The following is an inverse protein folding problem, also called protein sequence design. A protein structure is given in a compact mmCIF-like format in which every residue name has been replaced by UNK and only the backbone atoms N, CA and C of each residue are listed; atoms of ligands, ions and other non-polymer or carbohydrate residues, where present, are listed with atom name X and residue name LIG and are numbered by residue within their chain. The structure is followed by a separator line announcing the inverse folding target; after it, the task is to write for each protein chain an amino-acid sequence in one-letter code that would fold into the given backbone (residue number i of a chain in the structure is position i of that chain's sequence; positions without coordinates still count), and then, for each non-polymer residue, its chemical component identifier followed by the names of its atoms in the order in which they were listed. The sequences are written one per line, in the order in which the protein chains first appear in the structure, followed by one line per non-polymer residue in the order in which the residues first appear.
data_IF_787123628958
#
_entry.id   IF_787123628958
#
_cell.length_a   1.000
_cell.length_b   1.000
_cell.length_c   1.000
_cell.angle_alpha   90.00
_cell.angle_beta   90.00
_cell.angle_gamma   90.00
#
_symmetry.space_group_name_H-M   'P 1'
#
loop_
_entity.id
_entity.type
_entity.pdbx_description
1 polymer ?
#
# COMPACT_ATOMS: atom_id res chain seq x y z
N UNK A 1 -11.88 -20.91 24.41
CA UNK A 1 -13.07 -21.30 24.37
C UNK A 1 -14.21 -20.84 25.10
N UNK A 2 -14.69 -19.64 24.81
CA UNK A 2 -15.99 -19.26 25.92
C UNK A 2 -17.14 -18.37 25.29
N UNK A 3 -18.39 -18.53 25.88
CA UNK A 3 -19.50 -18.31 25.01
C UNK A 3 -19.98 -17.35 24.79
N UNK A 4 -20.60 -16.76 23.59
CA UNK A 4 -21.91 -15.66 23.13
C UNK A 4 -22.96 -15.73 24.05
N UNK A 5 -23.36 -14.28 24.51
CA UNK A 5 -24.71 -14.08 25.12
C UNK A 5 -25.33 -12.92 24.29
N UNK A 6 -26.16 -13.96 23.84
CA UNK A 6 -27.27 -12.87 22.82
C UNK A 6 -28.48 -12.52 23.96
N UNK A 7 -29.08 -10.99 23.84
CA UNK A 7 -30.57 -10.64 24.55
C UNK A 7 -30.88 -9.96 23.40
N UNK A 8 -32.34 -10.17 23.48
CA UNK A 8 -33.02 -9.74 22.70
C UNK A 8 -33.95 -8.51 22.37
N UNK A 9 -35.03 -8.50 21.09
CA UNK A 9 -36.25 -8.16 20.75
C UNK A 9 -37.03 -6.89 21.25
N UNK A 10 -37.46 -6.11 20.97
CA UNK A 10 -39.22 -5.61 21.37
C UNK A 10 -39.22 -4.88 19.77
N UNK A 11 -40.25 -5.45 18.95
CA UNK A 11 -41.95 -5.25 18.65
C UNK A 11 -42.28 -3.94 18.35
N UNK A 12 -43.07 -4.20 17.16
CA UNK A 12 -43.85 -3.19 16.55
C UNK A 12 -45.72 -3.05 16.95
N UNK A 13 -46.21 -1.64 16.92
CA UNK A 13 -47.52 -1.94 15.91
C UNK A 13 -47.77 -0.81 14.93
N UNK A 14 -48.77 -1.41 13.99
CA UNK A 14 -49.00 -0.44 12.80
C UNK A 14 -50.52 0.67 13.05
N UNK A 15 -50.82 1.15 12.08
CA UNK A 15 -52.14 1.85 11.38
C UNK A 15 -52.47 2.69 10.37
N UNK A 16 -53.50 2.27 9.74
CA UNK A 16 -53.63 2.47 8.31
C UNK A 16 -54.67 3.50 8.14
N UNK A 17 -54.84 4.30 7.29
CA UNK A 17 -56.21 4.77 6.76
C UNK A 17 -56.04 5.32 5.38
N UNK A 18 -57.32 5.35 4.35
CA UNK A 18 -56.77 6.08 3.24
C UNK A 18 -58.35 6.98 3.16
N UNK A 19 -58.32 7.95 2.59
CA UNK A 19 -59.34 8.86 2.36
C UNK A 19 -59.25 9.42 0.41
N UNK A 20 -60.62 9.48 -0.10
CA UNK A 20 -60.50 9.72 -0.92
C UNK A 20 -61.16 11.28 -1.46
N UNK A 21 -61.34 12.05 -2.39
CA UNK A 21 -61.96 13.24 -2.64
C UNK A 21 -61.61 14.04 -3.49
N UNK A 22 -62.00 14.54 -4.74
CA UNK A 22 -61.29 15.67 -5.81
C UNK A 22 -62.19 17.01 -5.65
N UNK A 23 -61.53 18.06 -6.48
CA UNK A 23 -61.98 19.01 -7.30
C UNK A 23 -60.71 19.76 -7.66
N UNK A 24 -61.46 19.93 -9.28
CA UNK A 24 -60.36 20.90 -10.07
C UNK A 24 -61.53 21.82 -10.20
N UNK A 25 -61.44 22.85 -11.80
CA UNK A 25 -60.13 23.03 -12.20
C UNK A 25 -59.74 24.75 -12.13
N UNK A 26 -58.48 25.38 -12.87
CA UNK A 26 -58.65 26.16 -14.05
C UNK A 26 -58.17 28.00 -13.25
N UNK A 27 -57.32 28.83 -13.43
CA UNK A 27 -56.74 29.48 -14.44
C UNK A 27 -55.20 29.89 -14.40
N UNK A 28 -54.65 29.49 -15.42
CA UNK A 28 -53.70 30.72 -16.04
C UNK A 28 -53.37 31.62 -16.59
N UNK A 29 -52.45 32.46 -17.00
CA UNK A 29 -51.34 32.20 -17.21
C UNK A 29 -49.97 33.62 -16.16
N UNK A 30 -49.01 32.71 -16.37
CA UNK A 30 -47.49 33.66 -17.29
C UNK A 30 -46.84 34.60 -15.86
N UNK A 31 -45.88 34.39 -16.40
CA UNK A 31 -44.54 35.08 -16.05
C UNK A 31 -44.00 35.18 -14.44
N UNK A 32 -42.74 34.57 -14.65
CA UNK A 32 -41.24 34.76 -15.20
C UNK A 32 -40.58 33.75 -14.93
N UNK A 33 -39.81 33.14 -16.23
CA UNK A 33 -38.90 32.17 -16.32
C UNK A 33 -37.77 33.32 -15.48
N UNK A 34 -37.56 33.11 -14.16
CA UNK A 34 -35.97 32.97 -14.13
C UNK A 34 -35.26 31.97 -13.19
N UNK A 35 -34.70 30.86 -14.16
CA UNK A 35 -33.90 29.68 -14.02
C UNK A 35 -32.75 30.33 -13.17
N UNK A 36 -32.48 29.61 -12.29
CA UNK A 36 -31.53 28.95 -11.14
C UNK A 36 -30.07 29.93 -11.11
N UNK A 37 -30.07 29.97 -9.83
CA UNK A 37 -28.24 29.42 -9.40
C UNK A 37 -28.50 29.84 -7.74
N UNK A 38 -28.18 29.09 -6.79
CA UNK A 38 -27.87 29.40 -4.93
C UNK A 38 -26.28 29.57 -5.31
N UNK A 39 -26.07 31.10 -5.17
CA UNK A 39 -24.68 31.93 -4.55
C UNK A 39 -24.01 30.80 -3.27
N UNK A 40 -23.02 30.32 -3.83
CA UNK A 40 -22.33 29.09 -2.92
C UNK A 40 -20.80 30.08 -3.36
N UNK A 41 -21.26 31.15 -2.53
CA UNK A 41 -19.89 31.61 -1.98
C UNK A 41 -18.49 30.68 -0.91
N UNK A 42 -17.99 29.72 -1.60
CA UNK A 42 -17.40 28.77 -0.89
C UNK A 42 -15.39 29.00 -1.11
N UNK A 43 -15.21 30.09 -0.96
CA UNK A 43 -13.67 30.35 -1.05
C UNK A 43 -13.59 28.83 0.03
N UNK A 44 -13.54 27.99 -0.61
CA UNK A 44 -12.71 26.89 -0.66
C UNK A 44 -10.69 27.15 -0.55
N UNK A 45 -9.94 27.59 0.36
CA UNK A 45 -8.94 27.84 0.26
C UNK A 45 -8.33 26.18 0.70
N UNK A 46 -8.30 25.96 -0.72
CA UNK A 46 -7.44 25.02 -0.91
C UNK A 46 -6.14 24.70 -0.07
N UNK A 47 -6.29 24.36 0.80
CA UNK A 47 -4.39 23.97 1.95
C UNK A 47 -4.16 23.23 0.63
N UNK A 48 -2.80 23.45 0.17
CA UNK A 48 -1.58 22.99 -0.13
C UNK A 48 -0.60 22.00 0.52
N UNK A 49 -1.20 20.93 0.63
CA UNK A 49 -0.51 20.09 1.77
C UNK A 49 1.00 20.56 0.76
N UNK A 50 2.18 19.99 1.80
CA UNK A 50 3.60 20.19 1.23
C UNK A 50 3.77 19.08 0.92
N UNK A 51 4.30 19.15 -0.54
CA UNK A 51 4.48 17.66 -1.27
C UNK A 51 5.18 16.55 0.09
N UNK A 52 4.69 15.46 0.51
CA UNK A 52 5.20 14.57 0.77
C UNK A 52 6.29 13.53 0.37
N UNK A 53 7.86 14.39 1.02
CA UNK A 53 9.18 13.87 0.76
C UNK A 53 8.93 12.19 0.11
N UNK A 54 9.23 12.09 -1.00
CA UNK A 54 9.43 11.33 -1.59
C UNK A 54 10.85 10.12 -0.91
N UNK A 55 9.99 8.18 -0.90
CA UNK A 55 10.84 7.70 -0.79
C UNK A 55 12.18 7.63 -1.99
N UNK A 56 13.19 7.16 -1.61
CA UNK A 56 14.48 6.99 -2.45
C UNK A 56 15.14 5.81 -2.08
N UNK A 57 15.93 5.46 -2.69
CA UNK A 57 17.00 4.22 -2.26
C UNK A 57 17.80 4.41 -1.60
N UNK A 58 18.49 5.68 -1.20
CA UNK A 58 19.06 5.60 -0.13
C UNK A 58 18.19 5.72 1.36
N UNK A 59 17.09 5.64 1.22
CA UNK A 59 16.40 5.67 2.55
C UNK A 59 16.55 4.48 3.12
N UNK A 60 17.11 3.29 2.45
CA UNK A 60 17.11 1.62 2.25
C UNK A 60 18.26 1.39 2.29
N UNK A 61 18.58 0.01 3.28
CA UNK A 61 19.93 -0.44 3.42
C UNK A 61 19.04 -2.16 2.96
N UNK A 62 20.02 -2.97 2.33
CA UNK A 62 19.63 -4.68 2.11
C UNK A 62 21.40 -5.25 2.10
N UNK A 63 21.21 -6.14 3.32
CA UNK A 63 22.42 -6.81 3.45
C UNK A 63 21.95 -8.15 3.60
N UNK A 64 22.71 -8.61 2.47
CA UNK A 64 22.83 -10.04 1.77
C UNK A 64 23.79 -10.66 3.17
N UNK A 65 22.81 -11.33 3.51
CA UNK A 65 22.89 -13.31 4.84
C UNK A 65 23.49 -13.95 4.00
N UNK A 66 24.65 -14.86 3.44
CA UNK A 66 24.98 -15.94 3.05
C UNK A 66 24.98 -16.86 4.30
N UNK A 67 23.56 -17.72 3.92
CA UNK A 67 23.23 -19.44 4.53
C UNK A 67 23.95 -20.31 4.38
N UNK A 68 24.24 -20.65 3.10
CA UNK A 68 25.22 -21.49 2.89
C UNK A 68 26.09 -21.56 1.82
N UNK A 69 27.10 -21.98 1.59
CA UNK A 69 28.51 -21.92 0.36
C UNK A 69 28.43 -23.57 0.08
N UNK A 70 28.32 -23.91 -1.23
CA UNK A 70 28.60 -25.27 -1.83
C UNK A 70 29.38 -24.99 -2.90
N UNK A 71 30.95 -25.35 -3.06
CA UNK A 71 31.56 -25.37 -3.98
C UNK A 71 31.80 -26.77 -4.50
N UNK A 72 32.08 -26.61 -5.91
CA UNK A 72 32.53 -27.98 -6.72
C UNK A 72 33.77 -27.69 -7.52
N UNK A 73 34.63 -27.91 -6.76
CA UNK A 73 36.07 -27.20 -7.27
C UNK A 73 36.17 -26.23 -8.02
N UNK A 74 36.57 -26.50 -9.61
CA UNK A 74 36.88 -25.57 -10.77
C UNK A 74 35.11 -24.93 -11.42
N UNK A 75 34.02 -25.81 -11.25
CA UNK A 75 32.55 -25.67 -11.37
C UNK A 75 32.69 -24.14 -10.66
N UNK A 76 33.01 -24.04 -9.32
CA UNK A 76 32.26 -22.54 -8.90
C UNK A 76 32.09 -23.21 -7.39
N UNK A 77 31.02 -22.27 -6.91
CA UNK A 77 29.88 -22.33 -5.56
C UNK A 77 28.62 -21.83 -6.02
N UNK A 78 27.75 -22.69 -5.32
CA UNK A 78 26.64 -22.52 -5.65
C UNK A 78 26.27 -21.49 -3.94
N UNK A 79 25.80 -20.81 -3.99
CA UNK A 79 25.21 -19.68 -2.77
C UNK A 79 24.17 -19.36 -2.03
N UNK A 80 23.65 -19.99 -0.78
CA UNK A 80 22.07 -19.81 -0.46
C UNK A 80 22.48 -18.53 0.12
N UNK A 81 21.56 -17.79 0.14
CA UNK A 81 21.41 -16.34 1.12
C UNK A 81 19.33 -15.92 1.31
N UNK A 82 19.68 -15.15 2.34
CA UNK A 82 18.54 -14.56 2.89
C UNK A 82 19.20 -12.74 2.63
N UNK A 83 18.21 -11.52 2.51
CA UNK A 83 18.33 -10.74 2.96
C UNK A 83 17.67 -9.90 4.20
N UNK A 84 18.39 -8.96 4.86
CA UNK A 84 18.11 -8.24 5.48
C UNK A 84 18.21 -6.44 5.37
N UNK A 85 16.34 -6.54 4.96
CA UNK A 85 16.20 -5.17 4.77
C UNK A 85 16.20 -4.64 6.06
N UNK A 86 16.61 -2.93 5.61
CA UNK A 86 16.48 -1.84 6.92
C UNK A 86 15.85 -0.97 6.33
N UNK A 87 15.04 -0.02 6.96
CA UNK A 87 14.89 1.15 6.97
C UNK A 87 15.42 2.56 7.97
N UNK A 88 16.03 3.15 7.20
CA UNK A 88 17.42 4.12 7.75
C UNK A 88 16.69 5.55 7.81
N UNK A 89 15.83 5.99 7.27
CA UNK A 89 15.31 7.40 7.13
C UNK A 89 14.43 8.02 8.00
N UNK A 90 14.23 9.32 8.35
CA UNK A 90 13.40 9.88 9.34
C UNK A 90 12.21 9.93 8.36
N UNK A 91 11.74 10.25 7.11
CA UNK A 91 10.78 9.58 6.48
C UNK A 91 9.68 9.49 6.93
N UNK A 92 8.41 9.65 6.75
CA UNK A 92 7.49 9.00 7.21
C UNK A 92 7.27 7.90 6.40
N UNK A 93 7.33 6.36 6.59
CA UNK A 93 6.46 5.50 5.71
C UNK A 93 4.88 5.51 5.14
N UNK A 94 4.85 5.04 4.20
CA UNK A 94 3.22 4.92 3.65
C UNK A 94 3.06 3.80 4.26
N UNK A 95 1.80 3.56 3.66
CA UNK A 95 0.86 2.02 4.84
C UNK A 95 1.37 0.84 3.82
N UNK A 96 2.34 0.66 2.63
CA UNK A 96 3.40 0.15 1.80
C UNK A 96 3.77 0.56 0.74
N UNK A 97 5.14 0.24 0.73
CA UNK A 97 6.32 0.29 0.40
C UNK A 97 7.04 -0.77 -0.31
N UNK A 98 7.11 -1.30 -1.28
CA UNK A 98 7.93 -2.03 -2.54
C UNK A 98 9.20 -1.50 -3.32
N UNK A 99 10.15 -2.45 -1.95
CA UNK A 99 11.48 -1.89 -2.67
C UNK A 99 12.00 -2.92 -3.44
N UNK A 100 12.67 -2.47 -4.48
CA UNK A 100 13.14 -3.63 -5.55
C UNK A 100 15.03 -3.41 -5.05
N UNK A 101 15.42 -4.13 -5.28
CA UNK A 101 16.92 -4.37 -4.89
C UNK A 101 17.64 -5.52 -6.34
N UNK A 102 19.36 -4.90 -6.45
CA UNK A 102 19.61 -6.23 -7.22
C UNK A 102 21.16 -6.33 -6.44
N UNK A 103 21.04 -7.55 -6.31
CA UNK A 103 21.77 -8.90 -5.82
C UNK A 103 23.13 -8.83 -6.66
N UNK A 104 24.53 -8.54 -6.50
CA UNK A 104 25.67 -8.58 -7.74
C UNK A 104 26.82 -9.57 -6.90
N UNK A 105 27.50 -10.03 -7.75
CA UNK A 105 28.47 -10.56 -7.10
C UNK A 105 28.73 -11.72 -7.16
N UNK A 106 27.87 -12.64 -7.77
CA UNK A 106 27.43 -14.09 -8.56
C UNK A 106 27.82 -13.90 -9.63
N UNK A 107 28.04 -15.07 -10.49
CA UNK A 107 28.05 -15.04 -12.23
C UNK A 107 26.73 -14.20 -13.02
N UNK A 108 25.57 -14.12 -12.09
CA UNK A 108 24.96 -13.12 -12.70
C UNK A 108 23.52 -13.01 -12.04
N UNK A 109 23.78 -11.41 -12.09
CA UNK A 109 22.93 -10.00 -11.19
C UNK A 109 21.77 -10.62 -11.02
N UNK A 110 20.84 -10.35 -9.53
CA UNK A 110 19.49 -10.98 -9.63
C UNK A 110 19.33 -9.75 -8.50
N UNK A 111 17.55 -9.66 -9.51
CA UNK A 111 16.55 -8.85 -9.13
C UNK A 111 15.90 -9.20 -8.10
N UNK A 112 15.73 -8.46 -6.74
CA UNK A 112 14.28 -9.47 -5.80
C UNK A 112 13.73 -8.25 -5.11
N UNK A 113 12.84 -8.04 -4.56
CA UNK A 113 11.95 -7.21 -4.29
C UNK A 113 11.66 -7.51 -2.69
N UNK A 114 10.89 -6.47 -1.88
CA UNK A 114 10.79 -6.82 -0.66
C UNK A 114 9.53 -6.03 -0.44
N UNK A 115 8.44 -6.00 0.46
CA UNK A 115 7.64 -4.75 1.12
C UNK A 115 7.95 -4.53 1.99
N UNK A 116 7.57 -3.58 3.00
CA UNK A 116 7.84 -2.81 4.31
C UNK A 116 6.46 -1.86 4.47
N UNK A 117 5.68 -2.27 5.54
CA UNK A 117 4.76 -1.51 6.14
C UNK A 117 4.93 0.13 6.71
N UNK A 118 4.14 0.53 7.78
CA UNK A 118 4.22 1.66 7.87
C UNK A 118 5.12 1.81 9.31
N UNK A 119 4.93 0.76 9.74
CA UNK A 119 5.51 0.41 11.13
C UNK A 119 7.45 0.07 10.86
N UNK A 120 7.56 0.12 9.83
CA UNK A 120 9.39 -0.47 9.33
C UNK A 120 9.37 -1.35 9.08
N UNK A 121 8.17 -2.23 9.44
CA UNK A 121 8.24 -3.87 9.44
C UNK A 121 8.90 -4.51 7.77
N UNK A 122 9.77 -5.07 7.47
CA UNK A 122 9.85 -5.49 6.16
C UNK A 122 9.65 -6.98 6.16
N UNK A 123 8.70 -7.44 4.97
CA UNK A 123 9.01 -8.71 5.00
C UNK A 123 9.75 -9.43 3.28
N UNK A 124 10.36 -10.70 4.15
CA UNK A 124 11.31 -10.95 3.18
C UNK A 124 11.68 -12.77 3.55
N UNK A 125 10.38 -13.42 3.46
CA UNK A 125 10.23 -15.02 4.08
C UNK A 125 11.52 -15.79 2.71
N UNK A 126 11.76 -15.27 1.99
CA UNK A 126 12.52 -16.47 0.97
C UNK A 126 13.99 -16.52 0.70
N UNK A 127 14.88 -17.55 1.33
CA UNK A 127 15.81 -17.71 0.74
C UNK A 127 15.57 -18.45 -0.87
N UNK A 128 17.44 -17.62 -1.39
CA UNK A 128 17.45 -17.80 -2.92
C UNK A 128 19.03 -18.37 -2.94
N UNK A 129 19.02 -18.79 -3.94
CA UNK A 129 20.41 -18.85 -4.53
C UNK A 129 21.16 -18.32 -5.88
N UNK A 130 22.49 -17.93 -5.59
CA UNK A 130 23.47 -17.64 -6.67
C UNK A 130 24.46 -18.37 -6.78
N UNK A 131 24.69 -18.51 -8.22
CA UNK A 131 26.23 -19.33 -8.21
C UNK A 131 26.93 -18.31 -8.38
N UNK A 132 28.30 -18.18 -8.28
CA UNK A 132 29.15 -17.19 -8.22
C UNK A 132 31.16 -18.30 -8.27
N UNK A 133 32.16 -17.51 -8.57
CA UNK A 133 33.37 -17.62 -7.87
C UNK A 133 33.25 -18.37 -6.80
N UNK A 134 34.53 -18.68 -6.54
CA UNK A 134 34.88 -19.19 -4.96
C UNK A 134 34.96 -17.95 -4.15
N UNK A 135 35.10 -17.46 -2.88
CA UNK A 135 34.29 -16.31 -1.83
C UNK A 135 33.78 -15.13 -2.89
N UNK A 136 33.11 -15.31 -3.63
CA UNK A 136 31.84 -14.07 -4.17
C UNK A 136 31.50 -13.23 -3.21
N UNK A 137 30.97 -12.14 -3.10
CA UNK A 137 31.30 -11.10 -2.19
C UNK A 137 29.64 -10.74 -2.78
N UNK A 138 28.62 -11.23 -2.32
CA UNK A 138 27.56 -11.11 -2.40
C UNK A 138 26.77 -9.34 -2.50
N UNK A 139 26.61 -8.74 -2.91
CA UNK A 139 25.94 -7.60 -2.48
C UNK A 139 24.85 -6.98 -3.21
N UNK A 140 23.55 -6.53 -1.87
CA UNK A 140 22.71 -5.50 -2.86
C UNK A 140 22.61 -4.43 -2.51
N UNK A 141 22.13 -3.76 -3.83
CA UNK A 141 21.83 -2.72 -4.01
C UNK A 141 20.41 -1.86 -4.25
N UNK A 142 20.09 -1.11 -3.85
CA UNK A 142 18.61 -0.78 -3.66
C UNK A 142 18.16 0.09 -5.16
N UNK A 143 17.78 -0.27 -5.99
CA UNK A 143 17.96 0.02 -7.11
C UNK A 143 16.26 1.13 -7.36
N UNK A 144 15.10 0.67 -6.78
CA UNK A 144 14.00 1.51 -7.26
C UNK A 144 12.93 1.30 -5.78
N UNK A 145 12.32 2.03 -5.59
CA UNK A 145 11.38 2.29 -4.46
C UNK A 145 10.34 2.72 -4.97
N UNK A 146 8.95 1.70 -4.73
CA UNK A 146 6.96 2.48 -5.15
C UNK A 146 6.74 2.21 -4.32
N UNK A 147 5.67 3.03 -4.21
CA UNK A 147 4.48 3.52 -2.91
C UNK A 147 3.08 3.32 -3.15
N UNK A 148 2.42 2.31 -2.42
CA UNK A 148 0.71 2.28 -2.70
C UNK A 148 0.72 1.23 -4.06
N UNK A 149 1.08 0.15 -3.99
CA UNK A 149 0.22 -1.18 -4.47
C UNK A 149 -0.32 -2.05 -3.88
#
# INVERSE_FOLDING_TARGET
MKCISLTASVIVPALAALVVGCDAPEQAPSRKNSSSAPAWSENTRVATTPPAAQLTPADFLVEVIVTEQKCFGSAGCNYRYTIDPRYISDKPLPEKTTVIFTVTGGDQDQVGNFTIDAEGTARFDRETSISGAEHANLQATVTRVVVGR
#
